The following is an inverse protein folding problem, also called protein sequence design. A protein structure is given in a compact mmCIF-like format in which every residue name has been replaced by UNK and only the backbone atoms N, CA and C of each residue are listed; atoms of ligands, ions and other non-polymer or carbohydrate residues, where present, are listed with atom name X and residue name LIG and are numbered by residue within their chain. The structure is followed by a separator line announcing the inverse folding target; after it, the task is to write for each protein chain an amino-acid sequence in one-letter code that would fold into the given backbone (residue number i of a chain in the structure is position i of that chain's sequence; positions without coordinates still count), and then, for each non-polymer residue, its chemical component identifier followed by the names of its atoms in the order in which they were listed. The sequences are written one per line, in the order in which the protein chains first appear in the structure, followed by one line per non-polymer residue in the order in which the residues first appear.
data_IF_093567209573
#
_entry.id   IF_093567209573
#
_cell.length_a   1.000
_cell.length_b   1.000
_cell.length_c   1.000
_cell.angle_alpha   90.00
_cell.angle_beta   90.00
_cell.angle_gamma   90.00
#
_symmetry.space_group_name_H-M   'P 1'
#
loop_
_entity.id
_entity.type
_entity.pdbx_description
1 polymer ?
#
# COMPACT_ATOMS: atom_id res chain seq x y z
N UNK A 1 9.68 7.04 -25.19
CA UNK A 1 9.83 7.25 -23.95
C UNK A 1 10.22 4.74 -23.44
N UNK A 2 10.93 5.52 -23.06
CA UNK A 2 11.67 3.51 -22.79
C UNK A 2 10.69 3.03 -21.77
N UNK A 3 10.82 1.47 -21.69
CA UNK A 3 9.85 0.80 -21.68
C UNK A 3 10.29 0.89 -19.42
N UNK A 4 12.05 1.15 -19.14
CA UNK A 4 12.03 1.63 -17.99
C UNK A 4 11.54 3.09 -17.20
N UNK A 5 10.68 3.51 -18.26
CA UNK A 5 10.14 4.78 -17.37
C UNK A 5 9.02 4.33 -16.91
N UNK A 6 8.30 3.24 -17.65
CA UNK A 6 6.96 2.63 -17.24
C UNK A 6 7.09 1.65 -15.70
N UNK A 7 8.46 1.45 -15.36
CA UNK A 7 8.22 0.03 -14.61
C UNK A 7 8.93 0.78 -13.44
N UNK A 8 8.20 0.25 -12.42
CA UNK A 8 7.80 0.33 -10.87
C UNK A 8 8.07 -0.53 -9.70
N UNK A 9 8.55 -0.78 -8.56
CA UNK A 9 8.43 -1.89 -7.99
C UNK A 9 9.01 -1.41 -6.35
N UNK A 10 9.18 -2.71 -5.39
CA UNK A 10 9.51 -2.71 -4.44
C UNK A 10 10.91 -2.44 -4.02
N UNK A 11 11.37 -1.60 -3.82
CA UNK A 11 12.86 -0.99 -3.58
C UNK A 11 13.40 -1.23 -1.96
N UNK A 12 12.63 -1.74 -1.27
CA UNK A 12 12.72 -1.65 0.29
C UNK A 12 13.60 -3.40 0.20
N UNK A 13 13.39 -3.99 -1.13
CA UNK A 13 13.94 -5.23 -1.71
C UNK A 13 15.85 -5.10 -1.48
N UNK A 14 16.01 -4.10 -1.77
CA UNK A 14 17.25 -3.66 -2.14
C UNK A 14 18.27 -3.05 -0.69
N UNK A 15 17.81 -2.11 0.15
CA UNK A 15 17.88 -1.76 1.02
C UNK A 15 16.47 -1.12 2.13
N UNK A 16 17.21 -1.18 3.14
CA UNK A 16 16.14 -0.06 3.76
C UNK A 16 16.34 1.59 4.01
N UNK A 17 17.72 1.93 3.32
CA UNK A 17 18.42 3.04 3.44
C UNK A 17 17.28 3.71 1.87
N UNK A 18 16.56 4.53 2.48
CA UNK A 18 15.92 5.28 1.38
C UNK A 18 17.13 5.54 0.31
N UNK A 19 18.10 6.43 0.78
CA UNK A 19 19.03 7.06 -0.24
C UNK A 19 18.98 5.77 -1.44
N UNK A 20 19.54 4.49 -0.82
CA UNK A 20 19.99 3.24 -1.46
C UNK A 20 19.14 3.15 -2.46
N UNK A 21 17.69 3.31 -2.22
CA UNK A 21 16.93 2.49 -2.80
C UNK A 21 16.58 3.70 -4.21
N UNK A 22 16.56 4.53 -4.06
CA UNK A 22 16.41 5.94 -4.79
C UNK A 22 17.51 5.82 -6.07
N UNK A 23 18.58 5.66 -5.30
CA UNK A 23 19.72 5.67 -6.45
C UNK A 23 20.00 4.17 -7.03
N UNK A 24 19.62 3.36 -6.56
CA UNK A 24 18.97 1.98 -7.33
C UNK A 24 18.28 2.03 -8.87
N UNK A 25 17.31 2.82 -7.99
CA UNK A 25 16.21 2.74 -9.38
C UNK A 25 16.44 3.81 -10.08
N UNK A 26 17.02 4.66 -10.05
CA UNK A 26 17.73 5.65 -10.74
C UNK A 26 18.68 5.61 -11.62
N UNK A 27 19.46 4.43 -11.34
CA UNK A 27 20.75 4.19 -11.75
C UNK A 27 19.87 2.94 -12.87
N UNK A 28 18.92 2.73 -12.64
CA UNK A 28 18.35 1.41 -13.67
C UNK A 28 17.46 2.34 -14.65
N UNK A 29 17.34 3.58 -14.47
CA UNK A 29 16.77 4.36 -15.93
C UNK A 29 15.01 4.48 -15.69
N UNK A 30 14.76 3.69 -14.26
CA UNK A 30 13.76 4.11 -13.62
C UNK A 30 13.19 5.36 -12.95
N UNK A 31 12.14 6.02 -13.36
CA UNK A 31 10.75 7.19 -13.23
C UNK A 31 10.19 6.92 -12.12
N UNK A 32 9.88 6.09 -11.28
CA UNK A 32 8.52 5.59 -10.40
C UNK A 32 9.55 3.93 -9.25
N UNK A 33 8.75 4.61 -7.80
CA UNK A 33 9.34 3.36 -6.82
C UNK A 33 7.96 3.34 -6.53
N UNK A 34 7.56 2.27 -5.97
CA UNK A 34 6.42 1.36 -4.69
C UNK A 34 6.96 1.88 -3.71
N UNK A 35 6.26 2.80 -2.72
CA UNK A 35 6.89 2.56 -1.33
C UNK A 35 6.17 1.43 -0.50
N UNK A 36 7.05 0.33 -0.10
CA UNK A 36 6.20 -0.49 1.37
C UNK A 36 7.20 -0.08 2.49
N UNK A 37 8.13 0.45 2.27
CA UNK A 37 9.24 0.88 3.55
C UNK A 37 10.52 1.59 3.43
N UNK A 38 10.36 2.86 4.25
CA UNK A 38 11.84 3.67 3.75
C UNK A 38 12.41 4.04 5.34
N UNK A 39 13.70 3.89 5.35
CA UNK A 39 14.41 4.45 6.71
C UNK A 39 13.81 3.40 7.64
N UNK A 40 14.07 2.18 7.37
CA UNK A 40 13.55 1.13 9.00
C UNK A 40 12.17 1.21 8.94
N UNK A 41 11.03 2.13 8.32
CA UNK A 41 9.84 2.39 8.86
C UNK A 41 8.69 1.67 7.49
N UNK A 42 7.84 1.22 8.27
CA UNK A 42 7.11 1.13 7.20
C UNK A 42 5.79 2.34 6.44
N UNK A 43 5.86 2.48 5.22
CA UNK A 43 4.84 3.90 4.95
C UNK A 43 3.70 3.90 5.81
N UNK A 44 3.01 3.04 6.42
CA UNK A 44 1.73 2.91 7.34
C UNK A 44 2.10 3.88 8.21
N UNK A 45 3.28 3.38 8.63
CA UNK A 45 3.45 4.07 10.05
C UNK A 45 4.20 5.73 10.38
N UNK A 46 4.30 6.10 8.90
CA UNK A 46 4.70 7.17 8.73
C UNK A 46 3.72 8.54 8.81
N UNK A 47 3.69 9.47 9.94
CA UNK A 47 3.35 10.69 9.57
C UNK A 47 2.83 11.92 8.84
N UNK A 48 2.01 12.36 8.07
CA UNK A 48 2.24 13.46 6.56
C UNK A 48 3.51 14.37 7.12
N UNK A 49 4.02 14.83 8.26
CA UNK A 49 4.61 15.69 8.52
C UNK A 49 6.13 15.11 7.79
N UNK A 50 6.31 13.49 8.58
CA UNK A 50 7.56 12.67 8.27
C UNK A 50 7.68 12.73 7.13
N UNK A 51 6.50 12.21 6.02
CA UNK A 51 6.83 12.37 4.82
C UNK A 51 7.22 13.58 3.80
N UNK A 52 6.60 14.76 4.51
CA UNK A 52 7.09 16.11 4.03
C UNK A 52 8.23 16.52 3.90
N UNK A 53 9.04 16.11 5.27
CA UNK A 53 10.45 16.32 6.20
C UNK A 53 11.38 15.63 5.74
N UNK A 54 11.04 14.18 5.19
CA UNK A 54 11.83 13.48 5.30
C UNK A 54 11.67 12.58 3.77
N UNK A 55 10.66 12.01 2.91
CA UNK A 55 10.83 10.96 2.53
C UNK A 55 10.34 12.34 1.00
N UNK A 56 9.81 12.81 0.80
CA UNK A 56 9.24 13.71 -0.09
C UNK A 56 10.94 14.80 -0.61
N UNK A 57 11.64 15.48 0.75
CA UNK A 57 12.92 15.88 -0.04
C UNK A 57 13.29 15.33 -0.90
N UNK A 58 13.40 13.81 -0.76
CA UNK A 58 14.59 13.20 -1.20
C UNK A 58 13.78 12.60 -2.51
N UNK A 59 13.08 12.39 -2.42
CA UNK A 59 11.88 11.87 -4.32
C UNK A 59 12.81 12.74 -4.72
N UNK A 60 12.12 13.62 -4.49
CA UNK A 60 12.49 15.73 -5.42
C UNK A 60 13.92 15.82 -5.89
N UNK A 61 14.79 15.83 -4.80
CA UNK A 61 16.28 15.48 -5.57
C UNK A 61 16.64 14.43 -6.27
N UNK A 62 15.84 13.27 -5.92
CA UNK A 62 16.16 12.17 -7.12
C UNK A 62 15.21 11.98 -8.79
N UNK A 63 13.96 12.74 -8.60
CA UNK A 63 13.59 13.16 -9.34
C UNK A 63 12.60 11.96 -9.92
N UNK A 64 12.46 11.13 -8.69
CA UNK A 64 11.61 9.69 -8.94
C UNK A 64 10.12 10.42 -8.36
N UNK A 65 9.22 9.64 -9.07
CA UNK A 65 7.88 9.99 -8.43
C UNK A 65 7.64 8.42 -7.66
N UNK A 66 6.04 8.52 -7.15
CA UNK A 66 5.63 7.39 -6.51
C UNK A 66 4.32 6.58 -6.84
N UNK A 67 4.74 5.54 -7.52
CA UNK A 67 3.96 4.36 -8.35
C UNK A 67 2.50 4.03 -7.18
N UNK A 68 2.99 3.43 -6.58
CA UNK A 68 1.80 3.51 -5.43
C UNK A 68 2.63 3.02 -4.07
N UNK A 69 1.63 3.37 -2.56
CA UNK A 69 1.79 2.95 -1.91
C UNK A 69 1.93 1.70 -1.25
N UNK A 70 2.70 0.65 -0.71
CA UNK A 70 2.73 -0.76 -0.64
C UNK A 70 2.17 -0.97 1.02
N UNK A 71 0.89 -1.41 1.22
CA UNK A 71 0.43 -1.52 2.74
C UNK A 71 0.12 -2.59 3.05
N UNK A 72 0.38 -3.01 4.52
CA UNK A 72 -0.76 -3.85 4.90
C UNK A 72 -2.40 -3.95 5.65
N UNK A 73 -2.74 -2.78 4.59
CA UNK A 73 -4.25 -2.73 5.02
C UNK A 73 -5.17 -3.60 4.96
N UNK A 74 -6.06 -4.29 5.15
CA UNK A 74 -7.24 -5.66 5.06
C UNK A 74 -6.06 -6.95 5.38
N UNK A 75 -4.59 -6.80 6.06
CA UNK A 75 -4.21 -8.04 6.41
C UNK A 75 -3.91 -7.73 8.22
N UNK A 76 -5.17 -7.92 8.02
CA UNK A 76 -6.04 -8.68 10.03
C UNK A 76 -7.08 -9.80 9.63
N UNK A 77 -6.80 -10.20 10.99
CA UNK A 77 -7.93 -11.51 10.97
C UNK A 77 -9.19 -10.46 10.56
N UNK A 78 -10.89 -11.54 9.62
CA UNK A 78 -11.63 -11.36 9.86
C UNK A 78 -12.20 -10.84 10.62
N UNK A 79 -11.85 -11.48 11.88
CA UNK A 79 -12.84 -11.01 13.44
C UNK A 79 -12.39 -10.23 14.15
N UNK A 80 -10.94 -9.65 14.01
CA UNK A 80 -10.63 -9.21 14.88
C UNK A 80 -11.28 -7.29 14.23
N UNK A 81 -12.24 -7.51 15.31
CA UNK A 81 -12.71 -5.40 15.16
C UNK A 81 -11.73 -4.71 15.32
N UNK A 82 -11.16 -4.72 16.78
CA UNK A 82 -10.33 -3.73 16.56
C UNK A 82 -9.44 -3.29 15.83
N UNK A 83 -8.27 -4.41 15.19
CA UNK A 83 -7.66 -4.59 14.40
C UNK A 83 -7.90 -3.50 13.03
N UNK A 84 -9.42 -4.00 13.05
CA UNK A 84 -9.74 -3.46 11.66
C UNK A 84 -10.47 -1.79 11.76
N UNK A 85 -10.81 -1.71 13.02
CA UNK A 85 -11.17 0.25 13.30
C UNK A 85 -9.56 0.51 13.56
N UNK A 86 -8.39 0.38 13.88
CA UNK A 86 -7.02 0.64 13.40
C UNK A 86 -6.65 0.92 12.24
N UNK A 87 -7.40 -0.18 11.19
CA UNK A 87 -7.25 0.13 10.44
C UNK A 87 -7.51 1.25 9.54
N UNK A 88 -9.10 1.06 9.51
CA UNK A 88 -9.81 2.58 8.88
C UNK A 88 -8.91 4.06 9.35
N UNK A 89 -8.55 4.10 10.34
CA UNK A 89 -7.30 5.56 10.77
C UNK A 89 -6.73 5.57 9.98
N UNK A 90 -5.56 4.27 10.32
CA UNK A 90 -4.20 4.29 9.49
C UNK A 90 -4.78 4.48 7.84
N UNK A 91 -5.79 3.99 6.95
CA UNK A 91 -6.66 4.59 5.55
C UNK A 91 -6.42 5.84 5.39
N UNK A 92 -7.38 6.50 6.45
CA UNK A 92 -7.50 7.61 6.54
C UNK A 92 -5.86 8.63 6.06
N UNK A 93 -4.89 8.33 6.80
CA UNK A 93 -3.60 8.49 6.98
C UNK A 93 -2.74 8.64 5.98
N UNK A 94 -3.15 7.51 5.49
CA UNK A 94 -2.41 6.63 3.81
C UNK A 94 -2.96 7.22 2.51
N UNK A 95 -4.07 7.59 3.03
CA UNK A 95 -4.73 8.55 1.59
C UNK A 95 -4.05 10.15 1.49
N UNK A 96 -3.69 10.59 2.99
CA UNK A 96 -3.16 11.91 3.02
C UNK A 96 -1.95 11.87 2.31
N UNK A 97 -1.42 11.00 2.90
CA UNK A 97 -0.02 10.28 2.68
C UNK A 97 0.23 10.24 0.91
N UNK A 98 -0.67 9.21 0.57
CA UNK A 98 -0.15 9.47 -1.05
C UNK A 98 -0.53 10.37 -2.08
N UNK A 99 -1.35 11.82 -1.41
CA UNK A 99 -1.85 12.89 -1.86
C UNK A 99 -0.24 13.58 -1.69
N UNK A 100 0.30 13.72 -0.38
CA UNK A 100 1.48 14.26 -0.30
C UNK A 100 2.33 14.32 -1.38
N UNK A 101 2.64 12.92 -1.98
CA UNK A 101 3.10 12.20 -2.47
C UNK A 101 2.63 12.08 -4.44
N UNK A 102 2.32 12.28 -4.76
CA UNK A 102 1.45 12.77 -5.80
C UNK A 102 0.95 11.15 -6.16
N UNK A 103 0.53 10.63 -5.63
CA UNK A 103 0.04 9.31 -5.92
C UNK A 103 -0.96 8.56 -5.53
N UNK A 104 -2.01 8.25 -6.35
CA UNK A 104 -2.95 7.80 -6.51
C UNK A 104 -3.72 6.20 -6.47
N UNK A 105 -2.55 5.58 -5.76
CA UNK A 105 -2.83 3.90 -5.22
C UNK A 105 -2.11 3.46 -4.21
N UNK A 106 -2.73 2.46 -3.88
CA UNK A 106 -2.69 2.11 -2.92
C UNK A 106 -2.96 0.60 -2.45
N UNK A 107 -1.95 0.18 -2.07
CA UNK A 107 -2.43 -1.64 -2.29
C UNK A 107 -2.74 -2.19 -1.23
N UNK A 108 -4.16 -3.02 -0.94
CA UNK A 108 -4.78 -3.82 0.14
C UNK A 108 -4.32 -5.06 -0.29
N UNK A 109 -5.06 -5.59 1.07
CA UNK A 109 -5.54 -7.39 1.20
C UNK A 109 -7.05 -7.49 1.74
N UNK A 110 -7.69 -8.34 2.20
CA UNK A 110 -8.67 -8.43 1.99
C UNK A 110 -8.97 -9.92 3.32
N UNK A 111 -8.42 -9.65 4.31
CA UNK A 111 -8.56 -9.76 5.33
C UNK A 111 -8.23 -11.30 5.93
N UNK A 112 -7.12 -11.80 6.78
CA UNK A 112 -6.88 -13.04 7.00
C UNK A 112 -8.08 -13.92 7.27
N UNK A 113 -8.07 -15.49 6.81
CA UNK A 113 -9.26 -16.19 7.30
C UNK A 113 -9.09 -17.00 8.33
N UNK A 114 -9.54 -17.78 8.80
CA UNK A 114 -9.36 -18.77 9.82
C UNK A 114 -8.93 -19.81 9.38
N UNK A 115 -7.42 -20.48 9.67
CA UNK A 115 -7.24 -21.69 9.35
C UNK A 115 -8.44 -22.52 9.48
N UNK A 116 -8.50 -23.44 8.53
CA UNK A 116 -9.52 -24.83 8.06
C UNK A 116 -11.54 -23.78 8.58
N UNK A 117 -11.10 -22.56 8.09
CA UNK A 117 -12.96 -22.17 7.77
C UNK A 117 -12.98 -22.16 6.55
N UNK A 118 -14.18 -22.13 5.97
CA UNK A 118 -15.10 -22.10 4.94
C UNK A 118 -14.75 -20.25 4.81
N UNK A 119 -14.32 -19.86 3.73
CA UNK A 119 -13.90 -18.73 3.35
C UNK A 119 -14.80 -17.92 3.29
N UNK A 120 -15.97 -19.04 1.99
CA UNK A 120 -17.29 -18.66 1.42
C UNK A 120 -18.18 -18.26 2.84
N UNK A 121 -17.88 -18.76 3.70
CA UNK A 121 -18.89 -17.91 5.03
C UNK A 121 -18.53 -16.57 5.34
N UNK A 122 -17.55 -16.17 5.22
CA UNK A 122 -17.30 -14.57 5.28
C UNK A 122 -17.38 -13.83 4.28
N UNK A 123 -18.25 -14.13 3.20
CA UNK A 123 -18.28 -13.32 2.24
C UNK A 123 -19.15 -11.80 2.46
N UNK A 124 -20.11 -11.91 3.00
CA UNK A 124 -20.48 -11.07 3.54
C UNK A 124 -19.94 -9.83 4.72
N UNK A 125 -19.43 -10.53 5.92
CA UNK A 125 -18.39 -9.42 6.54
C UNK A 125 -17.26 -8.78 5.40
N UNK A 126 -16.47 -9.12 4.73
CA UNK A 126 -15.37 -9.02 4.06
C UNK A 126 -16.06 -7.95 2.57
N UNK A 127 -17.07 -8.66 2.41
CA UNK A 127 -17.46 -7.16 1.33
C UNK A 127 -18.09 -6.01 2.37
N UNK A 128 -18.47 -6.33 3.19
CA UNK A 128 -19.18 -4.96 4.16
C UNK A 128 -17.63 -3.94 4.64
N UNK A 129 -16.68 -5.09 5.43
CA UNK A 129 -15.30 -4.31 5.75
C UNK A 129 -14.38 -3.29 4.49
N UNK A 130 -14.71 -4.45 2.96
CA UNK A 130 -14.05 -3.45 2.15
C UNK A 130 -14.96 -2.53 1.67
N UNK A 131 -16.15 -2.44 1.53
CA UNK A 131 -16.86 -1.18 1.52
C UNK A 131 -16.51 -0.24 2.44
N UNK A 132 -16.18 -0.28 3.61
CA UNK A 132 -15.66 0.99 4.32
C UNK A 132 -14.55 1.62 4.33
N UNK A 133 -13.16 0.47 3.47
CA UNK A 133 -12.39 0.92 2.73
C UNK A 133 -12.54 1.82 1.48
N UNK A 134 -13.88 1.25 0.70
CA UNK A 134 -14.02 1.91 -0.05
C UNK A 134 -14.06 3.70 -0.54
N UNK A 135 -15.57 3.78 0.94
CA UNK A 135 -15.90 4.92 1.23
C UNK A 135 -14.59 5.78 1.60
N UNK A 136 -13.52 5.59 2.31
CA UNK A 136 -12.29 6.03 2.53
C UNK A 136 -11.56 6.83 1.29
N UNK A 137 -10.96 5.78 0.69
CA UNK A 137 -10.23 5.89 -0.40
C UNK A 137 -11.21 6.79 -1.39
N UNK A 138 -12.46 6.86 -1.69
CA UNK A 138 -13.43 7.70 -2.66
C UNK A 138 -13.31 9.03 -2.40
N UNK A 139 -13.19 9.42 -0.77
CA UNK A 139 -13.16 10.75 -0.30
C UNK A 139 -12.17 11.48 -1.05
N UNK A 140 -11.10 10.80 -1.01
CA UNK A 140 -9.58 11.11 -1.49
C UNK A 140 -9.19 11.31 -2.74
N UNK A 141 -9.91 10.48 -3.79
CA UNK A 141 -9.57 9.97 -4.57
C UNK A 141 -8.59 8.69 -4.88
N UNK A 142 -8.91 8.27 -4.15
CA UNK A 142 -7.58 7.06 -4.11
C UNK A 142 -8.08 6.19 -4.38
N UNK A 143 -7.50 4.97 -5.29
CA UNK A 143 -7.88 3.68 -6.04
C UNK A 143 -6.98 2.40 -4.81
N UNK A 144 -7.83 1.80 -4.76
CA UNK A 144 -7.33 0.92 -3.67
C UNK A 144 -6.90 -0.34 -4.78
N UNK A 145 -6.29 -1.00 -4.91
CA UNK A 145 -5.36 -1.97 -5.38
C UNK A 145 -5.46 -3.36 -4.63
N UNK A 146 -5.64 -4.53 -4.90
CA UNK A 146 -6.45 -5.46 -4.07
C UNK A 146 -4.96 -6.38 -4.46
N UNK A 147 -4.03 -6.99 -3.56
CA UNK A 147 -3.35 -8.07 -3.80
C UNK A 147 -3.60 -9.31 -3.38
N UNK A 148 -3.43 -10.77 -4.04
CA UNK A 148 -3.86 -11.74 -3.95
C UNK A 148 -2.47 -12.59 -3.01
N UNK A 149 -3.43 -12.56 -1.79
CA UNK A 149 -2.06 -13.88 -1.18
C UNK A 149 -2.68 -14.80 -0.17
N UNK A 150 -2.20 -15.63 0.06
CA UNK A 150 -2.41 -16.97 0.81
C UNK A 150 -2.68 -16.68 1.90
N UNK A 151 -3.81 -17.35 2.49
CA UNK A 151 -4.38 -16.97 3.27
C UNK A 151 -5.67 -16.54 3.85
N UNK A 152 -5.73 -15.23 3.12
CA UNK A 152 -6.68 -14.11 2.81
C UNK A 152 -7.99 -14.77 2.24
N UNK A 153 -9.12 -14.10 2.29
CA UNK A 153 -10.06 -14.23 1.44
C UNK A 153 -10.09 -14.20 0.09
N UNK A 154 -8.90 -13.28 -0.68
CA UNK A 154 -8.80 -12.95 -1.93
C UNK A 154 -7.60 -14.00 -2.26
N UNK A 155 -7.34 -15.23 -1.91
CA UNK A 155 -6.12 -15.66 -2.12
C UNK A 155 -5.97 -16.27 -3.48
N UNK A 156 -6.96 -16.93 -4.04
CA UNK A 156 -7.31 -17.11 -5.30
C UNK A 156 -8.33 -16.67 -6.17
N UNK A 157 -7.82 -16.37 -7.39
CA UNK A 157 -8.75 -15.20 -8.38
C UNK A 157 -9.45 -16.75 -9.17
N UNK A 158 -10.74 -16.92 -9.01
CA UNK A 158 -11.89 -17.71 -9.38
C UNK A 158 -12.12 -16.95 -10.46
N UNK A 159 -11.59 -17.19 -11.73
CA UNK A 159 -12.13 -17.22 -12.46
C UNK A 159 -13.09 -17.48 -13.28
N UNK A 160 -14.68 -17.41 -13.01
CA UNK A 160 -15.91 -17.87 -13.24
C UNK A 160 -16.04 -16.68 -14.99
#
# INVERSE_FOLDING_TARGET
MSVYEKISGFADEISQDFDQQLKTVTDLGMKYICIRSAEHKGIADYTPEEVRTVLLPKLQAAGVGVSSLGTAIGKVEVDDEEGFAKQLEQLETLCETAKLLDCSFIRMFSFLIPKDADADSYTDVVLDKLRQFIRIAEKHDIVLLHENEKGIYGDTCLLY
#
